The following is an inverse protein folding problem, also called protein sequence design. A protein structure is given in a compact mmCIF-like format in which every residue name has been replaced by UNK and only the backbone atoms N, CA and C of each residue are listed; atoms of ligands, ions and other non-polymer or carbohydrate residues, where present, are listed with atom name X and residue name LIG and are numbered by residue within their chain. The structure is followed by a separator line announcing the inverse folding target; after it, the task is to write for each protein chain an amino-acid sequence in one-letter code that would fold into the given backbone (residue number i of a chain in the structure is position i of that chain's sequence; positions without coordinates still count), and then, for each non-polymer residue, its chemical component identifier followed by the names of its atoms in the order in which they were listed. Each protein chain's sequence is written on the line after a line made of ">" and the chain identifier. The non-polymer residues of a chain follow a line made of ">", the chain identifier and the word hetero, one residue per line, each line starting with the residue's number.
data_IF_146154099513
#
_entry.id   IF_146154099513
#
_cell.length_a   1.000
_cell.length_b   1.000
_cell.length_c   1.000
_cell.angle_alpha   90.00
_cell.angle_beta   90.00
_cell.angle_gamma   90.00
#
_symmetry.space_group_name_H-M   'P 1'
#
loop_
_entity.id
_entity.type
_entity.pdbx_description
1 polymer ?
#
# COMPACT_ATOMS: atom_id res chain seq x y z
N UNK A 1 3.02 -37.86 6.91
CA UNK A 1 2.07 -37.14 6.06
C UNK A 1 1.23 -37.01 5.24
N UNK A 2 -0.02 -36.60 5.81
CA UNK A 2 -1.12 -36.79 5.08
C UNK A 2 -0.71 -35.69 4.28
N UNK A 3 -0.86 -35.83 2.86
CA UNK A 3 -1.17 -34.92 1.67
C UNK A 3 -2.15 -34.53 1.13
N UNK A 4 -2.61 -33.19 1.73
CA UNK A 4 -3.90 -32.97 0.91
C UNK A 4 -3.91 -32.83 -0.27
N UNK A 5 -4.58 -32.37 -1.12
CA UNK A 5 -4.67 -32.29 -2.67
C UNK A 5 -5.29 -30.37 -2.26
N UNK A 6 -5.08 -29.58 -3.49
CA UNK A 6 -5.74 -28.42 -3.58
C UNK A 6 -6.85 -28.59 -3.25
N UNK A 7 -7.61 -29.34 -3.94
CA UNK A 7 -9.77 -29.08 -3.70
C UNK A 7 -10.05 -29.90 -2.42
N UNK A 8 -8.98 -30.51 -1.73
CA UNK A 8 -9.61 -30.81 -0.37
C UNK A 8 -9.24 -29.56 0.55
N UNK A 9 -8.04 -29.15 0.29
CA UNK A 9 -7.87 -27.86 1.19
C UNK A 9 -8.92 -26.52 1.19
N UNK A 10 -9.26 -26.15 0.00
CA UNK A 10 -10.09 -25.71 -0.45
C UNK A 10 -11.74 -25.98 0.08
N UNK A 11 -12.12 -26.88 -0.18
CA UNK A 11 -13.21 -27.61 0.71
C UNK A 11 -13.40 -27.47 2.18
N UNK A 12 -11.60 -27.47 2.44
CA UNK A 12 -11.91 -27.44 4.08
C UNK A 12 -12.39 -26.42 4.61
N UNK A 13 -11.42 -25.17 4.08
CA UNK A 13 -11.64 -24.08 4.22
C UNK A 13 -12.92 -23.23 3.87
N UNK A 14 -13.88 -23.79 2.77
CA UNK A 14 -15.18 -23.27 2.61
C UNK A 14 -15.71 -24.01 3.56
N UNK A 15 -15.56 -24.98 4.57
CA UNK A 15 -16.37 -26.12 5.29
C UNK A 15 -15.67 -25.02 7.04
N UNK A 16 -14.83 -24.44 7.18
CA UNK A 16 -14.27 -23.79 8.00
C UNK A 16 -14.73 -22.29 8.35
N UNK A 17 -14.84 -21.68 6.94
CA UNK A 17 -15.64 -20.34 7.07
C UNK A 17 -17.02 -20.45 7.23
N UNK A 18 -17.73 -21.72 6.70
CA UNK A 18 -19.31 -21.62 7.24
C UNK A 18 -19.44 -22.02 8.43
N UNK A 19 -18.53 -22.82 9.14
CA UNK A 19 -18.57 -23.27 10.50
C UNK A 19 -19.13 -22.27 11.61
N UNK A 20 -18.11 -21.23 11.52
CA UNK A 20 -17.81 -20.39 12.56
C UNK A 20 -16.97 -20.48 13.53
N UNK A 21 -16.21 -21.96 13.64
CA UNK A 21 -15.54 -22.71 14.66
C UNK A 21 -14.43 -21.74 14.45
N UNK A 22 -13.74 -22.09 15.95
CA UNK A 22 -12.02 -21.21 16.34
C UNK A 22 -11.42 -22.51 15.18
N UNK A 23 -10.05 -21.90 15.13
CA UNK A 23 -8.91 -23.08 14.09
C UNK A 23 -9.09 -24.16 14.91
N UNK A 24 -8.35 -24.07 15.80
CA UNK A 24 -8.32 -25.13 17.28
C UNK A 24 -9.19 -26.54 17.09
N UNK A 25 -10.72 -25.88 17.35
CA UNK A 25 -12.08 -26.42 17.51
C UNK A 25 -12.38 -27.23 16.05
N UNK A 26 -12.21 -26.44 14.95
CA UNK A 26 -12.45 -27.34 14.08
C UNK A 26 -11.38 -28.51 13.61
N UNK A 27 -10.03 -28.39 13.69
CA UNK A 27 -9.31 -29.10 13.16
C UNK A 27 -9.56 -30.64 13.97
N UNK A 28 -10.04 -29.97 15.44
CA UNK A 28 -9.85 -31.17 16.43
C UNK A 28 -11.23 -31.94 15.63
N UNK A 29 -12.53 -31.04 15.49
CA UNK A 29 -13.91 -32.09 14.57
C UNK A 29 -13.61 -32.56 13.36
N UNK A 30 -12.63 -32.66 13.09
CA UNK A 30 -12.38 -33.66 11.25
C UNK A 30 -11.23 -34.11 11.43
N UNK A 31 -10.25 -34.42 12.51
CA UNK A 31 -9.21 -35.38 13.20
C UNK A 31 -8.01 -34.90 12.36
N UNK A 32 -7.57 -33.54 11.96
CA UNK A 32 -6.72 -33.10 11.33
C UNK A 32 -5.73 -32.03 12.32
N UNK A 33 -4.44 -32.38 12.75
CA UNK A 33 -3.83 -31.97 13.36
C UNK A 33 -4.12 -30.60 13.34
N UNK A 34 -3.68 -29.43 14.20
CA UNK A 34 -3.81 -28.06 14.24
C UNK A 34 -2.74 -27.26 13.68
N UNK A 35 -1.66 -28.27 13.80
CA UNK A 35 -0.65 -27.50 12.90
C UNK A 35 -0.32 -27.63 11.34
N UNK A 36 -1.18 -28.11 11.01
CA UNK A 36 -1.62 -28.84 9.85
C UNK A 36 -2.74 -27.88 8.86
N UNK A 37 -3.88 -27.84 9.53
CA UNK A 37 -4.97 -26.53 9.37
C UNK A 37 -4.07 -25.17 9.49
N UNK A 38 -3.71 -24.50 10.52
CA UNK A 38 -2.80 -23.47 10.37
C UNK A 38 -1.94 -23.19 9.47
N UNK A 39 -1.09 -24.38 8.79
CA UNK A 39 -0.15 -24.27 8.17
C UNK A 39 -1.41 -23.68 6.62
N UNK A 40 -2.28 -24.44 5.99
CA UNK A 40 -3.34 -24.51 5.05
C UNK A 40 -3.80 -23.03 5.44
N UNK A 41 -4.58 -22.86 6.34
CA UNK A 41 -4.78 -21.28 6.52
C UNK A 41 -3.99 -20.55 6.58
N UNK A 42 -2.82 -20.21 6.61
CA UNK A 42 -1.80 -19.41 6.14
C UNK A 42 -1.29 -19.40 4.84
N UNK A 43 -1.30 -20.28 3.94
CA UNK A 43 -1.32 -20.75 2.54
C UNK A 43 -2.02 -19.80 2.06
N UNK A 44 -2.97 -19.74 2.18
CA UNK A 44 -4.48 -18.93 1.58
C UNK A 44 -4.49 -17.57 1.82
N UNK A 45 -4.20 -16.84 3.05
CA UNK A 45 -4.00 -15.60 3.58
C UNK A 45 -5.32 -15.72 4.56
N UNK A 46 -5.58 -16.56 5.03
CA UNK A 46 -7.18 -16.22 6.05
C UNK A 46 -6.24 -16.53 7.39
N UNK A 47 -6.04 -15.63 8.05
CA UNK A 47 -5.80 -15.83 9.66
C UNK A 47 -7.02 -15.70 10.48
N UNK A 48 -7.31 -17.18 11.15
CA UNK A 48 -7.84 -17.27 11.97
C UNK A 48 -8.52 -15.77 13.30
N UNK A 49 -9.14 -15.92 13.24
CA UNK A 49 -10.29 -14.50 14.31
C UNK A 49 -8.89 -14.80 15.32
N UNK A 50 -8.32 -15.33 16.02
CA UNK A 50 -7.73 -15.93 17.11
C UNK A 50 -6.42 -15.65 16.57
N UNK A 51 -5.84 -15.48 16.03
CA UNK A 51 -4.12 -14.99 15.13
C UNK A 51 -4.78 -13.85 15.07
N UNK A 52 -5.75 -12.77 14.97
CA UNK A 52 -5.32 -11.41 14.63
C UNK A 52 -4.58 -10.51 15.70
N UNK A 53 -5.10 -10.96 16.56
CA UNK A 53 -4.42 -9.86 18.00
C UNK A 53 -3.10 -10.48 17.95
N UNK A 54 -2.46 -11.69 17.72
CA UNK A 54 -0.95 -11.45 17.64
C UNK A 54 -0.70 -10.99 16.58
N UNK A 55 -1.28 -11.26 15.14
CA UNK A 55 -0.54 -11.00 14.06
C UNK A 55 -0.68 -9.14 14.40
N UNK A 56 -1.64 -7.92 14.82
CA UNK A 56 -1.41 -6.97 15.19
C UNK A 56 0.03 -6.17 16.17
N UNK A 57 0.20 -7.53 16.90
CA UNK A 57 1.13 -6.96 18.07
C UNK A 57 2.33 -6.93 17.53
N UNK A 58 2.74 -8.16 16.38
CA UNK A 58 3.79 -8.11 15.15
C UNK A 58 3.84 -7.39 14.63
N UNK A 59 2.72 -6.84 14.21
CA UNK A 59 3.18 -5.34 13.08
C UNK A 59 3.26 -4.00 13.67
N UNK A 60 3.56 -3.97 15.31
CA UNK A 60 3.37 -2.81 15.84
C UNK A 60 2.25 -1.72 15.67
N UNK A 61 0.95 -2.13 15.42
CA UNK A 61 -0.07 -0.94 15.43
C UNK A 61 -0.54 -0.71 16.96
N UNK A 62 -0.44 0.94 16.65
CA UNK A 62 -0.28 1.21 17.98
C UNK A 62 -1.90 0.84 18.75
N UNK A 63 -2.30 0.24 19.15
CA UNK A 63 -3.30 -0.27 19.95
C UNK A 63 -4.59 0.73 20.30
N UNK A 64 -3.81 1.68 21.30
CA UNK A 64 -4.60 2.59 21.96
C UNK A 64 -4.73 3.75 21.46
N UNK A 65 -5.95 4.27 21.55
CA UNK A 65 -6.83 5.74 20.81
C UNK A 65 -5.52 6.87 20.41
N UNK A 66 -4.99 6.70 21.90
CA UNK A 66 -4.15 8.25 21.94
C UNK A 66 -2.72 8.36 21.39
N UNK A 67 -2.15 7.15 21.13
CA UNK A 67 -1.21 6.88 20.29
C UNK A 67 -1.43 6.66 18.98
N UNK A 68 -2.37 6.59 18.53
CA UNK A 68 -2.73 6.39 16.38
C UNK A 68 -2.91 7.89 16.52
N UNK A 69 -3.56 8.33 17.26
CA UNK A 69 -3.88 10.00 17.18
C UNK A 69 -2.41 11.02 17.23
N UNK A 70 -1.15 10.40 18.01
CA UNK A 70 -0.10 11.38 17.96
C UNK A 70 0.63 10.68 17.31
N UNK A 71 0.86 9.62 16.13
CA UNK A 71 0.94 9.07 15.35
C UNK A 71 0.48 9.71 13.64
N UNK A 72 -0.77 9.79 13.99
CA UNK A 72 -1.78 11.31 12.64
C UNK A 72 -1.07 12.28 12.83
N UNK A 73 -0.65 12.86 13.83
CA UNK A 73 -0.16 14.37 13.98
C UNK A 73 0.83 14.44 13.73
N UNK A 74 2.15 13.30 14.22
CA UNK A 74 3.37 13.74 13.19
C UNK A 74 2.86 13.76 11.71
N UNK A 75 2.49 12.27 11.20
CA UNK A 75 2.77 12.40 9.47
C UNK A 75 1.44 13.43 9.10
N UNK A 76 0.81 14.24 9.51
CA UNK A 76 0.39 14.99 9.07
C UNK A 76 1.06 16.55 9.16
N UNK A 77 2.11 16.64 10.23
CA UNK A 77 2.75 17.47 10.07
C UNK A 77 4.02 17.24 9.07
N UNK A 78 4.36 16.29 9.19
CA UNK A 78 5.54 15.96 7.82
C UNK A 78 5.05 16.31 6.01
N UNK A 79 3.73 15.77 6.25
CA UNK A 79 3.22 15.65 4.77
C UNK A 79 2.64 17.44 4.79
N UNK A 80 2.64 18.24 5.79
CA UNK A 80 2.49 19.34 5.51
C UNK A 80 4.01 20.31 5.15
N UNK A 81 5.11 20.15 5.91
CA UNK A 81 6.37 20.72 5.28
C UNK A 81 6.30 20.02 4.42
N UNK A 82 6.17 18.79 3.84
CA UNK A 82 6.74 18.45 1.88
C UNK A 82 6.01 18.97 1.31
N UNK A 83 4.71 19.38 1.38
CA UNK A 83 3.57 20.17 0.39
C UNK A 83 4.25 21.83 0.56
N UNK A 84 4.56 22.53 1.39
CA UNK A 84 5.27 23.37 1.41
C UNK A 84 6.57 23.56 0.74
N UNK A 85 7.31 22.41 1.08
CA UNK A 85 8.82 22.52 0.43
C UNK A 85 8.46 22.74 -1.40
N UNK A 86 7.01 21.19 -1.61
CA UNK A 86 6.99 20.79 -3.22
C UNK A 86 6.21 22.24 -3.68
N UNK A 87 5.30 23.05 -3.30
CA UNK A 87 4.92 24.14 -4.15
C UNK A 87 5.63 25.13 -4.14
N UNK A 88 6.76 25.80 -3.34
CA UNK A 88 7.86 26.31 -3.24
C UNK A 88 8.83 26.04 -4.59
N UNK A 89 8.86 25.08 -4.47
CA UNK A 89 9.98 24.28 -5.62
C UNK A 89 9.20 24.27 -7.23
N UNK A 90 7.77 24.21 -7.35
CA UNK A 90 7.15 23.99 -8.31
C UNK A 90 6.83 25.65 -8.92
N UNK A 91 6.63 26.64 -7.87
CA UNK A 91 6.24 28.18 -8.09
C UNK A 91 7.58 28.31 -8.99
N UNK A 92 8.89 28.37 -8.25
CA UNK A 92 10.14 28.59 -8.45
C UNK A 92 10.34 27.71 -10.67
N UNK A 93 10.46 26.99 -10.33
CA UNK A 93 10.18 26.23 -12.09
C UNK A 93 9.27 27.06 -12.54
N UNK A 94 8.14 27.14 -12.09
CA UNK A 94 7.04 27.51 -12.84
C UNK A 94 7.80 29.10 -13.79
N UNK A 95 8.33 29.92 -12.78
CA UNK A 95 8.99 31.27 -13.01
C UNK A 95 10.23 30.66 -14.13
N UNK A 96 11.27 30.11 -13.48
CA UNK A 96 12.24 29.91 -14.57
C UNK A 96 11.53 29.95 -16.27
N UNK A 97 10.49 28.69 -16.20
CA UNK A 97 9.90 28.18 -17.22
C UNK A 97 9.74 29.47 -18.35
N UNK A 98 8.85 30.46 -17.32
CA UNK A 98 8.22 31.34 -18.24
C UNK A 98 9.48 32.44 -18.52
N UNK A 99 10.23 32.63 -17.93
CA UNK A 99 11.58 33.39 -18.07
C UNK A 99 12.19 32.86 -19.10
N UNK A 100 12.44 31.39 -18.97
CA UNK A 100 12.96 30.74 -20.72
C UNK A 100 11.89 30.82 -21.74
N UNK A 101 10.90 30.84 -21.81
CA UNK A 101 10.15 31.12 -22.79
C UNK A 101 10.03 31.93 -23.45
N UNK A 102 10.15 33.45 -22.83
CA UNK A 102 10.13 34.53 -23.14
C UNK A 102 11.36 35.06 -23.39
N UNK A 103 12.21 34.72 -22.73
CA UNK A 103 13.66 35.20 -23.38
C UNK A 103 13.83 34.56 -24.78
N UNK A 104 13.54 33.04 -25.16
CA UNK A 104 13.23 32.58 -26.70
C UNK A 104 12.27 33.28 -27.46
N UNK A 105 10.90 33.91 -26.80
CA UNK A 105 10.22 34.72 -27.93
C UNK A 105 10.61 35.63 -28.18
N UNK A 106 11.48 36.53 -27.17
CA UNK A 106 12.29 38.21 -27.45
C UNK A 106 13.11 37.69 -29.12
N UNK A 107 14.11 36.58 -28.41
CA UNK A 107 15.26 36.49 -29.31
C UNK A 107 14.67 35.65 -30.79
N UNK A 108 13.75 35.02 -30.64
CA UNK A 108 13.25 34.57 -31.88
C UNK A 108 12.62 35.99 -32.64
N UNK A 109 11.96 36.37 -31.92
CA UNK A 109 11.19 37.99 -32.34
C UNK A 109 12.41 38.85 -33.06
N UNK A 110 13.38 39.23 -32.23
CA UNK A 110 14.53 40.19 -32.80
C UNK A 110 15.72 39.61 -33.47
N UNK A 111 15.61 38.59 -33.65
CA UNK A 111 16.92 38.31 -34.36
C UNK A 111 16.52 37.66 -36.02
N UNK A 112 15.04 37.22 -35.88
CA UNK A 112 14.27 36.32 -36.77
C UNK A 112 14.92 34.75 -37.23
N UNK A 113 15.63 34.20 -36.31
CA UNK A 113 15.59 33.01 -36.33
C UNK A 113 15.05 32.40 -35.68
N UNK A 114 15.11 31.03 -35.74
CA UNK A 114 14.25 29.98 -35.38
C UNK A 114 14.99 28.90 -33.94
N UNK A 115 14.55 29.44 -33.00
CA UNK A 115 15.25 28.52 -31.62
C UNK A 115 14.82 27.53 -31.49
N UNK A 116 13.35 27.32 -31.34
CA UNK A 116 12.42 25.70 -30.88
C UNK A 116 12.20 25.38 -32.27
N UNK A 117 12.27 24.03 -31.78
CA UNK A 117 12.15 22.67 -32.57
C UNK A 117 10.28 22.48 -32.96
N UNK A 118 9.91 22.35 -34.52
CA UNK A 118 8.98 22.34 -34.79
C UNK A 118 8.92 20.87 -33.92
N UNK A 119 7.25 20.78 -33.68
CA UNK A 119 6.40 19.37 -32.86
C UNK A 119 6.18 19.06 -33.97
N UNK A 120 6.37 19.26 -35.10
CA UNK A 120 5.50 18.16 -36.13
C UNK A 120 6.78 17.94 -36.95
N UNK A 121 8.14 17.14 -36.18
CA UNK A 121 8.39 16.23 -37.03
C UNK A 121 7.94 15.02 -37.22
N UNK A 122 7.49 14.09 -38.16
CA UNK A 122 6.82 13.41 -38.27
C UNK A 122 7.36 12.27 -38.82
#
# INVERSE_FOLDING_TARGET
>A
MIKYNETEKLLLLSQYITSGLDAYHFAGSRGIPYTTFRHILRCYGHPDTSSISELMKQAQIPTTVEELQAQLARERKAHAEELKRLKHALAQEQVRSLVNSTMIDLAEKKFNIRIRKNSDAK
#
